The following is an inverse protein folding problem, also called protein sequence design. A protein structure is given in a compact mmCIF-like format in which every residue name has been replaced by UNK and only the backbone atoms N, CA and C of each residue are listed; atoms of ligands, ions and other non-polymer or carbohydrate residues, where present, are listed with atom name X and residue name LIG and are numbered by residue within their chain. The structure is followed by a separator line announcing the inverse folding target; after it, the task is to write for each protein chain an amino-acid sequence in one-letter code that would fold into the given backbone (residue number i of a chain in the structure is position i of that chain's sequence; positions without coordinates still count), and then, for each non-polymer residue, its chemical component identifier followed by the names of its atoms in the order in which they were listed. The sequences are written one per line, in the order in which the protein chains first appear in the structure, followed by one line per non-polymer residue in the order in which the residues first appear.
data_IF_122731182473
#
_entry.id   IF_122731182473
#
_cell.length_a   1.000
_cell.length_b   1.000
_cell.length_c   1.000
_cell.angle_alpha   90.00
_cell.angle_beta   90.00
_cell.angle_gamma   90.00
#
_symmetry.space_group_name_H-M   'P 1'
#
loop_
_entity.id
_entity.type
_entity.pdbx_description
1 polymer ?
#
# COMPACT_ATOMS: atom_id res chain seq x y z
N UNK A 1 -0.35 2.11 13.04
CA UNK A 1 -1.67 1.68 12.55
C UNK A 1 -2.42 0.35 12.99
N UNK A 2 -1.77 -0.40 13.97
CA UNK A 2 -2.39 -1.21 13.98
C UNK A 2 -3.37 -1.40 15.58
N UNK A 3 -2.73 -0.24 16.56
CA UNK A 3 -3.51 0.38 17.36
C UNK A 3 -4.98 0.78 16.89
N UNK A 4 -5.02 1.76 15.74
CA UNK A 4 -5.52 2.46 15.30
C UNK A 4 -6.80 2.05 14.88
N UNK A 5 -6.69 0.69 14.23
CA UNK A 5 -7.42 -0.17 13.47
C UNK A 5 -8.13 -1.55 14.97
N UNK A 6 -7.44 -1.35 16.11
CA UNK A 6 -7.73 -2.12 17.03
C UNK A 6 -9.29 -2.97 17.28
N UNK A 7 -10.48 -2.01 16.89
CA UNK A 7 -11.40 -2.18 17.28
C UNK A 7 -12.27 -2.13 15.98
N UNK A 8 -11.68 -2.18 15.08
CA UNK A 8 -11.99 -2.45 13.29
C UNK A 8 -12.36 -3.74 13.54
N UNK A 9 -13.59 -4.18 12.77
CA UNK A 9 -14.44 -5.19 12.52
C UNK A 9 -13.41 -5.91 11.22
N UNK A 10 -13.21 -7.38 11.39
CA UNK A 10 -12.18 -7.99 9.90
C UNK A 10 -12.24 -7.46 8.98
N UNK A 11 -13.82 -7.65 8.80
CA UNK A 11 -14.46 -7.32 7.15
C UNK A 11 -14.56 -6.18 6.64
N UNK A 12 -13.70 -5.16 7.32
CA UNK A 12 -13.65 -3.62 7.28
C UNK A 12 -12.50 -2.90 7.25
N UNK A 13 -11.22 -4.48 7.32
CA UNK A 13 -9.67 -3.89 7.06
C UNK A 13 -9.51 -3.62 5.75
N UNK A 14 -10.28 -3.90 4.84
CA UNK A 14 -9.42 -3.70 3.53
C UNK A 14 -8.60 -2.20 3.19
N UNK A 15 -7.70 -2.72 2.63
CA UNK A 15 -6.63 -1.67 2.12
C UNK A 15 -6.03 -1.87 0.97
N UNK A 16 -5.06 -0.96 0.25
CA UNK A 16 -4.26 -1.10 -1.04
C UNK A 16 -3.12 0.00 -0.96
N UNK A 17 -2.22 -0.91 -1.34
CA UNK A 17 -0.86 -0.52 -1.48
C UNK A 17 -0.88 0.55 -2.94
N UNK A 18 -0.40 1.72 -2.89
CA UNK A 18 -0.60 2.68 -4.19
C UNK A 18 1.15 2.67 -4.23
N UNK A 19 1.16 2.78 -6.28
CA UNK A 19 2.80 3.22 -6.90
C UNK A 19 2.03 3.95 -7.70
N UNK A 20 2.67 5.40 -7.90
CA UNK A 20 2.23 6.20 -9.19
C UNK A 20 3.70 7.04 -9.21
N UNK A 21 4.28 5.86 -10.15
CA UNK A 21 5.81 6.31 -11.16
C UNK A 21 5.31 7.46 -12.40
N UNK A 22 6.16 8.14 -12.42
CA UNK A 22 6.05 9.40 -13.30
C UNK A 22 7.33 9.54 -14.04
N UNK A 23 7.48 9.85 -15.37
CA UNK A 23 8.15 9.43 -16.09
C UNK A 23 8.01 10.68 -17.06
N UNK A 24 9.30 11.42 -16.94
CA UNK A 24 9.26 12.94 -17.58
C UNK A 24 11.00 13.07 -18.60
N UNK A 25 10.22 13.33 -20.22
CA UNK A 25 11.49 13.59 -20.98
C UNK A 25 12.23 14.05 -20.48
N UNK A 26 12.24 15.34 -19.82
CA UNK A 26 13.48 16.75 -19.53
C UNK A 26 12.23 16.95 -17.78
N UNK A 27 13.03 18.15 -17.71
CA UNK A 27 12.42 18.70 -16.01
C UNK A 27 11.43 19.98 -16.21
N UNK A 28 11.13 20.49 -17.59
CA UNK A 28 9.71 21.02 -18.14
C UNK A 28 8.62 20.38 -18.89
N UNK A 29 8.87 19.12 -18.82
CA UNK A 29 7.88 18.10 -19.67
C UNK A 29 6.30 18.29 -18.85
N UNK A 30 5.36 18.92 -20.51
CA UNK A 30 3.77 19.32 -19.28
C UNK A 30 3.06 18.06 -19.48
N UNK A 31 3.53 16.70 -19.99
CA UNK A 31 3.08 15.73 -20.13
C UNK A 31 4.08 14.41 -19.87
N UNK A 32 3.75 14.67 -18.75
CA UNK A 32 4.74 13.50 -18.58
C UNK A 32 4.03 11.92 -18.39
N UNK A 33 4.94 10.77 -18.59
CA UNK A 33 4.30 9.75 -18.83
C UNK A 33 3.99 9.26 -16.89
N UNK A 34 2.45 8.97 -16.74
CA UNK A 34 2.26 8.53 -15.38
C UNK A 34 1.49 6.97 -15.06
N UNK A 35 2.15 6.25 -14.74
CA UNK A 35 1.55 5.14 -14.18
C UNK A 35 1.16 4.72 -12.74
N UNK A 36 0.02 3.99 -12.47
CA UNK A 36 -0.24 3.94 -11.33
C UNK A 36 -0.75 2.39 -10.95
N UNK A 37 -0.23 1.83 -10.39
CA UNK A 37 -0.91 0.51 -10.22
C UNK A 37 -1.28 0.44 -8.72
N UNK A 38 -1.90 -0.72 -7.92
CA UNK A 38 -2.63 -0.71 -6.89
C UNK A 38 -2.25 -2.46 -6.81
N UNK A 39 -2.33 -2.38 -5.35
CA UNK A 39 -2.23 -3.97 -4.76
C UNK A 39 -3.07 -4.13 -3.58
N UNK A 40 -4.39 -4.51 -3.85
CA UNK A 40 -5.51 -4.66 -2.86
C UNK A 40 -4.78 -6.01 -1.77
N UNK A 41 -5.42 -5.89 0.08
CA UNK A 41 -5.18 -6.91 0.99
C UNK A 41 -5.74 -6.33 2.04
N UNK A 42 -5.53 -7.26 3.02
CA UNK A 42 -6.31 -6.48 3.92
C UNK A 42 -5.33 -6.30 5.51
N UNK A 43 -5.28 -5.60 6.41
CA UNK A 43 -4.34 -4.89 7.40
C UNK A 43 -4.70 -6.43 8.46
N UNK A 44 -3.91 -7.18 8.95
CA UNK A 44 -3.70 -8.21 9.21
C UNK A 44 -3.69 -7.90 11.33
N UNK A 45 -4.26 -8.29 12.26
CA UNK A 45 -4.46 -7.87 13.49
C UNK A 45 -2.81 -7.98 14.20
N UNK A 46 -2.04 -8.57 13.81
CA UNK A 46 -0.70 -8.77 14.48
C UNK A 46 0.48 -8.54 12.90
N UNK A 47 1.59 -8.25 13.28
CA UNK A 47 2.88 -8.56 12.21
C UNK A 47 3.51 -10.23 11.76
N UNK A 48 3.30 -10.42 10.23
CA UNK A 48 4.05 -11.56 10.59
C UNK A 48 5.09 -11.95 9.24
N UNK A 49 6.28 -12.05 9.33
CA UNK A 49 7.31 -12.20 8.65
C UNK A 49 7.85 -10.95 8.80
N UNK A 50 9.77 -11.58 7.77
CA UNK A 50 10.67 -10.51 8.30
C UNK A 50 11.26 -10.10 6.96
N UNK A 51 10.13 -10.33 6.21
CA UNK A 51 10.35 -9.35 4.28
C UNK A 51 10.56 -7.96 3.89
N UNK A 52 10.56 -7.54 3.06
CA UNK A 52 10.21 -6.45 3.14
C UNK A 52 10.34 -5.40 3.44
N UNK A 53 9.48 -4.16 3.61
CA UNK A 53 9.70 -2.78 4.65
C UNK A 53 7.81 -2.35 4.99
N UNK A 54 8.41 -0.87 5.56
CA UNK A 54 7.05 -0.52 5.85
C UNK A 54 6.00 -1.15 6.73
N UNK A 55 5.22 -1.06 5.88
CA UNK A 55 3.96 -2.00 6.30
C UNK A 55 3.34 -3.48 6.10
N UNK A 56 4.54 -3.94 5.19
CA UNK A 56 4.81 -5.47 4.69
C UNK A 56 4.34 -6.06 5.71
N UNK A 57 4.52 -6.67 7.12
CA UNK A 57 4.24 -7.19 7.69
C UNK A 57 3.19 -7.42 8.35
N UNK A 58 2.35 -6.45 8.36
CA UNK A 58 1.00 -6.59 8.14
C UNK A 58 -0.12 -6.35 7.92
N UNK A 59 0.23 -6.56 6.12
CA UNK A 59 -0.22 -6.40 4.81
C UNK A 59 -0.48 -7.37 4.70
N UNK A 60 -1.75 -8.33 4.55
CA UNK A 60 -2.14 -9.40 4.03
C UNK A 60 -2.96 -10.05 2.70
N UNK A 61 -2.67 -10.61 2.01
CA UNK A 61 -2.88 -11.07 0.46
C UNK A 61 -3.61 -11.96 0.22
N UNK A 62 -4.80 -12.38 0.52
CA UNK A 62 -5.96 -13.31 0.58
C UNK A 62 -5.43 -14.02 -1.13
#
# INVERSE_FOLDING_TARGET
LLETLKDVPDEQRKAQFHCVLVYMRHAEDPTPLVCHGSWPGVIAREAAGNGGFGYDPIFFVP
#
